data_IF_238653414923
#
_entry.id   IF_238653414923
#
_cell.length_a   1.000
_cell.length_b   1.000
_cell.length_c   1.000
_cell.angle_alpha   90.00
_cell.angle_beta   90.00
_cell.angle_gamma   90.00
#
_symmetry.space_group_name_H-M   'P 1'
#
loop_
_entity.id
_entity.type
_entity.pdbx_description
1 polymer ?
#
# COMPACT_ATOMS: atom_id res chain seq x y z
N UNK A 1 -29.73 9.15 -34.13
CA UNK A 1 -29.90 8.20 -32.94
C UNK A 1 -28.27 7.11 -32.82
N UNK A 2 -28.50 6.39 -33.65
CA UNK A 2 -26.94 5.65 -33.49
C UNK A 2 -25.74 6.22 -33.23
N UNK A 3 -25.63 7.68 -33.43
CA UNK A 3 -24.35 8.38 -33.15
C UNK A 3 -24.20 8.91 -31.65
N UNK A 4 -25.24 9.02 -31.25
CA UNK A 4 -25.05 9.26 -30.01
C UNK A 4 -25.26 8.09 -28.84
N UNK A 5 -25.40 7.13 -29.41
CA UNK A 5 -25.36 5.56 -28.61
C UNK A 5 -23.93 5.14 -28.89
N UNK A 6 -23.32 5.65 -29.73
CA UNK A 6 -22.06 5.14 -30.08
C UNK A 6 -21.45 5.93 -29.08
N UNK A 7 -21.33 7.32 -28.82
CA UNK A 7 -20.61 8.65 -28.23
C UNK A 7 -21.26 7.68 -26.50
N UNK A 8 -22.22 7.70 -25.93
CA UNK A 8 -22.48 7.46 -24.60
C UNK A 8 -21.86 5.98 -24.34
N UNK A 9 -21.41 5.02 -25.35
CA UNK A 9 -21.02 3.80 -25.26
C UNK A 9 -19.12 4.19 -24.72
N UNK A 10 -19.06 4.96 -26.13
CA UNK A 10 -17.51 5.57 -25.59
C UNK A 10 -16.90 6.09 -24.17
N UNK A 11 -18.23 6.83 -23.92
CA UNK A 11 -18.05 7.48 -22.69
C UNK A 11 -18.15 6.43 -21.16
N UNK A 12 -19.10 5.79 -21.27
CA UNK A 12 -18.99 4.44 -20.48
C UNK A 12 -17.70 4.05 -20.36
N UNK A 13 -16.99 3.42 -20.99
CA UNK A 13 -15.98 2.49 -21.33
C UNK A 13 -14.98 3.53 -20.66
N UNK A 14 -14.73 4.78 -20.98
CA UNK A 14 -13.44 5.65 -20.18
C UNK A 14 -13.61 5.76 -18.90
N UNK A 15 -15.14 5.74 -18.80
CA UNK A 15 -15.31 6.15 -17.66
C UNK A 15 -15.12 4.38 -16.75
N UNK A 16 -14.85 3.40 -16.99
CA UNK A 16 -14.70 1.86 -16.68
C UNK A 16 -13.31 1.70 -16.06
N UNK A 17 -12.17 2.77 -17.04
CA UNK A 17 -10.95 2.60 -16.65
C UNK A 17 -10.95 3.34 -15.40
N UNK A 18 -10.31 2.41 -14.42
CA UNK A 18 -10.15 2.91 -12.76
C UNK A 18 -9.06 3.38 -12.83
N UNK A 19 -9.28 4.81 -12.18
CA UNK A 19 -7.94 5.41 -12.39
C UNK A 19 -7.10 4.51 -11.28
N UNK A 20 -5.65 4.49 -11.56
CA UNK A 20 -5.34 3.93 -10.24
C UNK A 20 -4.71 4.74 -8.88
N UNK A 21 -5.28 4.44 -8.24
CA UNK A 21 -5.20 5.14 -6.85
C UNK A 21 -4.33 5.10 -5.95
N UNK A 22 -3.34 6.12 -5.12
CA UNK A 22 -2.55 5.78 -3.88
C UNK A 22 -3.25 6.58 -2.82
N UNK A 23 -2.92 5.55 -1.26
CA UNK A 23 -3.69 5.93 -0.56
C UNK A 23 -3.18 5.47 0.99
N UNK A 24 -3.21 6.72 1.69
CA UNK A 24 -2.44 5.69 3.12
C UNK A 24 -3.21 6.06 4.48
N UNK A 25 -4.46 6.78 4.33
CA UNK A 25 -5.72 7.41 5.38
C UNK A 25 -5.76 6.31 5.58
N UNK A 26 -5.05 5.23 6.60
CA UNK A 26 -5.59 4.54 7.46
C UNK A 26 -4.13 3.90 8.55
N UNK A 27 -4.74 3.34 9.54
CA UNK A 27 -3.45 3.01 10.63
C UNK A 27 -2.40 2.68 10.12
N UNK A 28 -0.86 3.22 10.73
CA UNK A 28 0.38 3.14 10.43
C UNK A 28 0.71 3.66 8.75
N UNK A 29 -0.22 4.43 8.14
CA UNK A 29 0.01 4.96 6.61
C UNK A 29 0.64 6.06 6.55
N UNK A 30 1.85 5.94 5.31
CA UNK A 30 2.72 7.02 5.07
C UNK A 30 3.06 6.87 3.97
N UNK A 31 2.27 7.89 3.15
CA UNK A 31 2.72 8.86 2.17
C UNK A 31 2.88 9.88 1.85
N UNK A 32 3.86 10.63 1.62
CA UNK A 32 3.90 12.63 1.33
C UNK A 32 2.81 12.57 -0.04
N UNK A 33 3.41 12.13 -1.24
CA UNK A 33 2.70 12.59 -2.29
C UNK A 33 3.39 11.72 -3.00
N UNK A 34 2.44 11.30 -4.49
CA UNK A 34 2.42 10.62 -5.91
C UNK A 34 2.29 11.48 -6.87
N UNK A 35 3.43 11.23 -7.47
CA UNK A 35 3.52 11.72 -9.26
C UNK A 35 3.61 10.61 -10.19
N UNK A 36 2.80 11.06 -11.14
CA UNK A 36 2.22 9.77 -12.18
C UNK A 36 3.25 10.48 -13.46
N UNK A 37 4.25 9.50 -14.05
CA UNK A 37 4.83 10.33 -15.10
C UNK A 37 4.29 9.55 -16.21
N UNK A 38 3.63 8.24 -16.05
CA UNK A 38 3.16 7.59 -17.55
C UNK A 38 1.91 6.71 -16.76
N UNK A 39 0.86 6.44 -17.63
CA UNK A 39 -0.03 4.94 -17.34
C UNK A 39 0.56 3.94 -16.35
N UNK A 40 1.86 3.65 -16.30
CA UNK A 40 2.38 2.68 -16.17
C UNK A 40 3.58 2.87 -14.63
N UNK A 41 4.05 4.00 -14.72
CA UNK A 41 5.02 4.92 -13.67
C UNK A 41 4.90 6.02 -12.70
N UNK A 42 5.36 5.42 -11.75
CA UNK A 42 4.95 6.30 -10.24
C UNK A 42 5.93 6.48 -9.56
N UNK A 43 6.28 7.72 -9.17
CA UNK A 43 7.10 8.13 -7.92
C UNK A 43 6.28 8.48 -6.89
N UNK A 44 6.42 7.72 -5.86
CA UNK A 44 5.55 7.31 -4.34
C UNK A 44 6.98 8.40 -3.31
N UNK A 45 6.76 9.45 -2.52
CA UNK A 45 7.26 10.03 -1.21
C UNK A 45 6.96 9.44 0.02
N UNK A 46 7.61 9.82 0.92
CA UNK A 46 7.19 9.26 2.29
C UNK A 46 7.17 10.51 3.20
N UNK A 47 6.47 10.70 4.27
CA UNK A 47 6.79 11.72 5.19
C UNK A 47 7.89 11.36 6.12
N UNK A 48 8.52 12.12 5.83
CA UNK A 48 9.97 12.45 7.12
C UNK A 48 9.90 12.88 8.29
N UNK A 49 8.52 13.65 8.90
CA UNK A 49 8.44 14.49 10.24
C UNK A 49 7.81 13.40 11.14
N UNK A 50 7.17 12.53 10.73
CA UNK A 50 6.33 11.18 11.52
C UNK A 50 8.06 10.04 11.46
N UNK A 51 8.41 9.79 10.52
CA UNK A 51 9.29 8.57 10.72
C UNK A 51 10.74 9.11 10.32
N UNK A 52 11.64 8.96 11.75
CA UNK A 52 12.91 9.28 11.85
C UNK A 52 13.95 8.79 11.05
N UNK A 53 14.11 9.19 9.85
CA UNK A 53 14.95 9.00 8.63
C UNK A 53 13.87 8.63 7.09
N UNK A 54 12.66 8.87 7.56
CA UNK A 54 11.74 8.72 6.16
C UNK A 54 11.75 7.42 5.75
N UNK A 55 12.29 6.26 6.05
CA UNK A 55 12.20 5.27 5.41
C UNK A 55 10.95 4.26 5.69
N UNK A 56 10.06 3.93 6.32
CA UNK A 56 8.86 4.31 6.44
C UNK A 56 8.06 4.48 5.54
N UNK A 57 7.29 3.31 5.05
CA UNK A 57 5.80 3.33 3.73
C UNK A 57 4.91 2.54 3.89
N UNK A 58 3.98 2.81 4.24
CA UNK A 58 2.33 1.67 4.14
C UNK A 58 1.59 2.45 3.34
N UNK A 59 1.24 1.65 2.61
CA UNK A 59 0.45 2.51 1.20
C UNK A 59 -0.86 1.11 1.10
N UNK A 60 -1.54 2.18 -0.08
CA UNK A 60 -2.50 0.83 -0.47
C UNK A 60 -2.97 1.65 -2.36
N UNK A 61 -2.82 0.85 -3.28
CA UNK A 61 -2.97 1.15 -4.54
C UNK A 61 -3.68 0.09 -4.93
N UNK A 62 -5.15 0.89 -5.45
CA UNK A 62 -6.35 1.06 -5.94
C UNK A 62 -6.52 0.74 -7.63
N UNK A 63 -7.60 0.17 -8.40
CA UNK A 63 -7.71 0.22 -9.82
C UNK A 63 -6.22 -0.64 -10.59
N UNK A 64 -5.68 -1.41 -10.10
CA UNK A 64 -4.38 -2.15 -10.39
C UNK A 64 -5.15 -3.71 -10.91
N UNK A 65 -6.02 -4.30 -11.22
CA UNK A 65 -6.25 -5.47 -11.06
C UNK A 65 -5.79 -5.57 -12.95
N UNK A 66 -4.78 -6.64 -12.80
CA UNK A 66 -4.63 -7.10 -14.44
C UNK A 66 -3.27 -5.81 -14.69
N UNK A 67 -2.88 -5.09 -14.56
CA UNK A 67 -2.27 -3.95 -14.68
C UNK A 67 -0.50 -4.58 -14.49
N UNK A 68 0.47 -4.01 -15.34
CA UNK A 68 1.52 -3.77 -14.99
C UNK A 68 1.72 -2.48 -14.60
N UNK A 69 2.53 -1.94 -13.26
CA UNK A 69 3.01 -0.91 -13.05
C UNK A 69 4.37 -1.07 -12.35
N UNK A 70 5.23 0.33 -12.27
CA UNK A 70 6.05 0.56 -11.72
C UNK A 70 6.36 1.24 -10.70
N UNK A 71 7.08 1.50 -9.73
CA UNK A 71 6.87 2.20 -8.82
C UNK A 71 7.91 2.48 -7.96
N UNK A 72 8.63 3.80 -7.80
CA UNK A 72 10.11 4.49 -7.25
C UNK A 72 9.51 4.96 -5.83
N UNK A 73 10.39 4.21 -4.88
CA UNK A 73 9.71 5.68 -3.75
C UNK A 73 11.67 5.87 -3.27
N UNK A 74 11.88 6.96 -3.81
CA UNK A 74 13.25 7.78 -3.55
C UNK A 74 13.78 7.86 -2.27
N UNK A 75 12.73 7.98 -1.11
CA UNK A 75 13.25 8.51 -0.33
C UNK A 75 13.18 7.52 1.28
N UNK A 76 13.02 5.91 0.60
CA UNK A 76 13.31 4.78 1.67
C UNK A 76 15.07 4.25 1.11
N UNK A 77 14.96 3.15 1.33
CA UNK A 77 16.16 2.57 1.36
C UNK A 77 15.67 0.70 1.37
N UNK A 78 14.67 0.98 0.83
CA UNK A 78 14.23 -0.94 0.63
C UNK A 78 14.47 -1.46 -0.53
N UNK A 79 15.46 -2.78 -0.40
CA UNK A 79 15.41 -3.52 -1.48
C UNK A 79 14.24 -4.29 -2.22
N UNK A 80 13.52 -4.99 -0.97
CA UNK A 80 12.89 -5.82 -1.46
C UNK A 80 11.20 -5.68 -0.60
N UNK A 81 10.25 -4.74 -0.84
CA UNK A 81 9.02 -4.36 -0.07
C UNK A 81 8.43 -5.68 0.05
N UNK A 82 7.49 -5.46 1.49
CA UNK A 82 6.16 -6.31 0.79
C UNK A 82 4.88 -6.11 0.76
N UNK A 83 4.10 -6.76 -0.09
CA UNK A 83 2.47 -6.66 -0.34
C UNK A 83 1.73 -7.38 0.10
N UNK A 84 0.52 -7.10 0.04
CA UNK A 84 -0.59 -7.82 0.45
C UNK A 84 -1.93 -7.56 -0.18
N UNK A 85 -2.53 -8.85 -0.51
CA UNK A 85 -4.47 -8.22 -0.98
C UNK A 85 -4.89 -8.05 -0.24
N UNK A 86 -4.75 -8.78 1.02
CA UNK A 86 -6.29 -8.66 1.95
C UNK A 86 -5.46 -8.22 3.49
N UNK A 87 -4.23 -7.21 3.55
CA UNK A 87 -3.98 -6.89 4.69
C UNK A 87 -3.64 -7.68 5.62
N UNK A 88 -3.17 -8.67 5.64
CA UNK A 88 -3.19 -10.02 6.91
C UNK A 88 -2.44 -10.69 6.14
N UNK A 89 -2.09 -11.22 5.02
CA UNK A 89 -1.03 -12.34 4.85
C UNK A 89 -0.09 -11.29 3.99
N UNK A 90 0.89 -11.34 3.54
CA UNK A 90 2.42 -10.00 3.55
C UNK A 90 3.15 -11.18 2.85
N UNK A 91 3.39 -11.06 1.53
CA UNK A 91 4.41 -11.38 0.71
C UNK A 91 5.50 -10.62 0.29
N UNK A 92 6.88 -11.26 0.11
CA UNK A 92 7.76 -9.88 -0.01
C UNK A 92 8.14 -10.48 -1.78
N UNK A 93 7.97 -9.24 -2.50
CA UNK A 93 8.38 -8.65 -3.94
C UNK A 93 9.33 -9.65 -4.37
N UNK A 94 9.67 -10.31 -5.44
CA UNK A 94 11.32 -11.31 -5.78
C UNK A 94 11.92 -10.22 -6.18
N UNK A 95 13.13 -10.81 -6.90
CA UNK A 95 14.09 -10.50 -6.97
C UNK A 95 13.85 -9.62 -8.57
N UNK A 96 12.92 -10.27 -9.20
CA UNK A 96 12.89 -9.87 -10.72
C UNK A 96 11.62 -8.22 -10.43
N UNK A 97 10.79 -8.73 -9.28
CA UNK A 97 10.09 -7.57 -9.43
C UNK A 97 10.71 -5.85 -8.87
N UNK A 98 11.48 -6.84 -7.33
CA UNK A 98 12.43 -5.31 -7.14
C UNK A 98 13.89 -5.44 -7.31
N UNK A 99 14.48 -5.36 -8.74
CA UNK A 99 15.69 -5.62 -9.49
C UNK A 99 16.73 -4.40 -8.53
N UNK A 100 16.36 -3.66 -8.14
CA UNK A 100 17.03 -2.38 -7.53
C UNK A 100 16.14 -1.52 -6.22
N UNK A 101 16.78 -1.23 -5.45
CA UNK A 101 16.81 -0.47 -4.27
C UNK A 101 15.65 0.69 -4.70
N UNK A 102 14.82 1.12 -3.65
CA UNK A 102 13.97 1.88 -3.70
C UNK A 102 12.85 1.73 -5.16
N UNK A 103 12.37 0.34 -5.69
CA UNK A 103 11.41 0.58 -6.48
C UNK A 103 11.46 -1.06 -6.28
N UNK A 104 9.90 -1.25 -7.50
CA UNK A 104 9.43 -2.09 -7.52
C UNK A 104 8.19 -2.66 -9.11
N UNK A 105 8.07 -3.06 -9.24
CA UNK A 105 7.20 -3.54 -10.34
C UNK A 105 6.72 -4.53 -10.65
N UNK A 106 5.19 -5.06 -10.82
CA UNK A 106 4.37 -6.20 -10.54
C UNK A 106 3.08 -5.65 -11.48
N UNK A 107 2.73 -7.00 -12.63
CA UNK A 107 1.24 -7.16 -12.54
C UNK A 107 0.30 -8.15 -11.51
N UNK A 108 -0.50 -7.30 -11.60
CA UNK A 108 -0.62 -7.18 -9.51
C UNK A 108 -2.44 -8.13 -10.43
N UNK A 109 -2.78 -8.86 -9.28
CA UNK A 109 -3.86 -10.38 -10.07
C UNK A 109 -5.17 -9.28 -9.13
N UNK A 110 -5.13 -8.90 -7.98
CA UNK A 110 -6.62 -8.08 -7.41
C UNK A 110 -6.33 -6.61 -7.64
N UNK A 111 -7.66 -6.29 -7.58
CA UNK A 111 -7.68 -4.31 -8.16
C UNK A 111 -7.08 -3.72 -6.72
N UNK A 112 -7.04 -4.23 -5.53
CA UNK A 112 -6.36 -3.57 -4.18
C UNK A 112 -5.32 -3.99 -4.04
N UNK A 113 -4.22 -3.71 -3.75
CA UNK A 113 -2.88 -3.83 -3.04
C UNK A 113 -2.32 -3.23 -1.99
N UNK A 114 -1.54 -3.56 -0.91
CA UNK A 114 -0.72 -2.90 0.33
C UNK A 114 0.48 -3.11 -0.06
N UNK A 115 1.05 -2.20 0.18
CA UNK A 115 2.71 -2.77 -0.13
C UNK A 115 3.48 -1.57 1.06
N UNK A 116 3.85 -1.87 1.56
CA UNK A 116 5.08 -1.37 2.98
C UNK A 116 6.39 -2.29 3.54
N UNK A 117 7.22 -1.13 3.80
CA UNK A 117 8.50 -1.64 4.05
C UNK A 117 8.97 -2.94 4.50
N UNK A 118 7.80 -3.07 5.98
CA UNK A 118 7.90 -4.46 6.31
C UNK A 118 6.77 -4.56 6.60
N UNK A 119 6.34 -6.10 7.50
CA UNK A 119 5.36 -6.29 7.57
C UNK A 119 4.83 -5.28 8.95
N UNK A 120 3.41 -4.61 8.91
CA UNK A 120 2.99 -4.00 9.55
C UNK A 120 2.47 -4.36 11.15
N UNK A 121 2.97 -3.66 11.90
CA UNK A 121 1.98 -4.48 13.17
C UNK A 121 1.68 -2.97 14.27
N UNK A 122 0.21 -2.99 14.01
CA UNK A 122 -1.02 -2.24 13.46
C UNK A 122 -1.29 -1.94 15.19
N UNK A 123 -1.84 -0.86 15.43
CA UNK A 123 -2.06 -0.40 17.14
C UNK A 123 -3.51 -1.87 17.56
N UNK A 124 -4.57 -1.54 16.35
CA UNK A 124 -4.97 -2.22 16.15
C UNK A 124 -5.10 -3.71 16.65
N UNK A 125 -4.28 -4.20 15.72
CA UNK A 125 -3.54 -5.55 15.84
C UNK A 125 -3.12 -6.17 17.39
N UNK A 126 -2.05 -4.62 18.61
CA UNK A 126 -1.70 -4.86 19.45
C UNK A 126 -2.58 -5.24 20.28
N UNK A 127 -4.05 -4.34 20.06
CA UNK A 127 -5.05 -4.32 21.44
C UNK A 127 -5.43 -5.57 21.14
N UNK A 128 -6.07 -6.60 20.13
CA UNK A 128 -6.28 -8.00 19.97
C UNK A 128 -5.24 -8.91 20.33
N UNK A 129 -4.50 -8.29 20.65
CA UNK A 129 -2.97 -9.57 21.09
C UNK A 129 -3.05 -9.18 22.71
N UNK A 130 -3.32 -8.05 23.31
CA UNK A 130 -3.50 -7.66 24.66
C UNK A 130 -4.05 -8.16 25.21
N UNK A 131 -5.79 -7.90 24.52
CA UNK A 131 -6.98 -8.96 25.30
C UNK A 131 -6.82 -10.61 24.90
N UNK A 132 -6.22 -11.15 23.82
CA UNK A 132 -6.17 -12.09 24.09
C UNK A 132 -5.42 -13.40 25.09
N UNK A 133 -3.99 -12.07 25.41
CA UNK A 133 -2.79 -12.70 26.47
C UNK A 133 -3.73 -12.48 27.56
N UNK A 134 -4.48 -11.12 28.14
CA UNK A 134 -5.01 -11.25 29.63
C UNK A 134 -6.40 -12.34 29.33
N UNK A 135 -6.28 -13.14 28.87
CA UNK A 135 -7.60 -14.16 29.47
C UNK A 135 -6.75 -15.46 30.07
N UNK A 136 -5.47 -15.42 29.63
CA UNK A 136 -4.11 -16.46 30.34
C UNK A 136 -4.07 -16.47 31.75
N UNK A 137 -4.61 -17.41 32.87
CA UNK A 137 -4.76 -17.22 34.16
C UNK A 137 -2.98 -16.70 34.90
N UNK A 138 -2.02 -16.25 34.31
CA UNK A 138 -0.93 -16.45 34.50
C UNK A 138 -0.56 -15.26 33.89
N UNK A 139 -1.12 -14.01 33.29
CA UNK A 139 -1.04 -13.14 32.69
C UNK A 139 -1.77 -11.54 33.81
N UNK A 140 -0.83 -10.66 33.65
CA UNK A 140 -1.52 -9.26 34.56
C UNK A 140 -1.17 -8.31 33.22
N UNK A 141 -2.24 -7.53 32.94
CA UNK A 141 -1.76 -6.54 32.25
C UNK A 141 -1.81 -5.33 33.27
N UNK A 142 -1.32 -3.88 33.07
CA UNK A 142 -1.09 -2.65 34.06
C UNK A 142 -0.31 -1.59 32.26
N UNK A 143 -1.15 -0.52 33.20
CA UNK A 143 -0.78 0.78 32.40
C UNK A 143 0.55 1.55 33.09
N UNK A 144 1.38 1.86 32.35
CA UNK A 144 2.60 1.98 32.76
C UNK A 144 2.73 3.68 32.61
N UNK A 145 1.55 4.47 31.96
CA UNK A 145 1.54 5.48 31.27
C UNK A 145 0.89 6.09 29.93
N UNK A 146 0.58 7.35 29.82
CA UNK A 146 -0.07 7.54 28.55
C UNK A 146 0.86 8.31 27.31
N UNK A 147 0.62 8.12 26.31
CA UNK A 147 1.66 8.65 25.04
C UNK A 147 0.53 9.77 23.93
#
# INVERSE_FOLDING_TARGET
MKIFTFILLLALQAAISAQIKFDANFESGNINSVATMDSVNYTVTTNSTDDIGGRWFYFRISGVKNRHISVSIPTTDVNRPFYSYDNKEFYRFTMFESPRQNYFEKTFEQDTVYVSYYIPYNYSYLQQRIKEWEKHSDVKVDTIGFT
#
